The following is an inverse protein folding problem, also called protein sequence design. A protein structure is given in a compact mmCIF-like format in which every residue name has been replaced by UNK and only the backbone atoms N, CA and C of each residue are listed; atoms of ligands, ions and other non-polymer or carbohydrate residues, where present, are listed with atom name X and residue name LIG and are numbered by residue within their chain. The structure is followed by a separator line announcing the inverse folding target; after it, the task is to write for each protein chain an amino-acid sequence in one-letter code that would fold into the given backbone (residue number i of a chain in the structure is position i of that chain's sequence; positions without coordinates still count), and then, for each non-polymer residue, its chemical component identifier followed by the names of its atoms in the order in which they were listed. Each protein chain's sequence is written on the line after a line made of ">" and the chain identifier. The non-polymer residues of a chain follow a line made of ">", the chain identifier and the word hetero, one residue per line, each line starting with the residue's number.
data_IF_642111311126
#
_entry.id   IF_642111311126
#
_cell.length_a   1.000
_cell.length_b   1.000
_cell.length_c   1.000
_cell.angle_alpha   90.00
_cell.angle_beta   90.00
_cell.angle_gamma   90.00
#
_symmetry.space_group_name_H-M   'P 1'
#
loop_
_entity.id
_entity.type
_entity.pdbx_description
1 polymer ?
#
# COMPACT_ATOMS: atom_id res chain seq x y z
N UNK A 1 12.56 23.23 12.60
CA UNK A 1 11.27 22.58 12.04
C UNK A 1 11.17 21.46 11.54
N UNK A 2 12.19 20.30 11.69
CA UNK A 2 12.10 19.13 11.04
C UNK A 2 10.92 17.35 11.18
N UNK A 3 10.17 18.10 12.23
CA UNK A 3 9.04 16.96 12.43
C UNK A 3 7.87 17.01 11.48
N UNK A 4 7.08 18.06 11.46
CA UNK A 4 5.96 17.95 10.28
C UNK A 4 6.57 17.82 8.63
N UNK A 5 7.26 17.51 8.74
CA UNK A 5 8.15 17.40 7.13
C UNK A 5 7.99 16.00 7.18
N UNK A 6 8.34 14.87 7.95
CA UNK A 6 8.85 13.74 8.49
C UNK A 6 6.76 12.54 7.99
N UNK A 7 6.16 13.53 8.61
CA UNK A 7 4.74 12.96 8.69
C UNK A 7 3.91 13.42 7.44
N UNK A 8 4.39 14.67 6.63
CA UNK A 8 3.98 14.92 5.22
C UNK A 8 4.21 14.09 4.31
N UNK A 9 5.83 13.35 4.14
CA UNK A 9 6.58 12.37 3.40
C UNK A 9 5.89 11.31 3.59
N UNK A 10 5.60 10.87 5.00
CA UNK A 10 4.73 9.60 5.24
C UNK A 10 3.23 9.66 4.62
N UNK A 11 2.90 10.28 4.70
CA UNK A 11 0.79 10.48 4.23
C UNK A 11 1.17 10.46 2.98
N UNK A 12 2.08 11.04 2.32
CA UNK A 12 2.45 11.30 0.55
C UNK A 12 2.69 9.91 0.39
N UNK A 13 3.80 9.71 0.72
CA UNK A 13 4.09 8.20 0.39
C UNK A 13 3.46 7.07 0.18
N UNK A 14 2.81 6.89 1.28
CA UNK A 14 1.00 6.13 1.80
C UNK A 14 -0.30 6.58 0.72
N UNK A 15 -0.30 8.03 0.38
CA UNK A 15 -1.88 8.05 -0.73
C UNK A 15 -1.51 8.11 -2.19
N UNK A 16 0.26 8.04 -2.33
CA UNK A 16 1.11 8.09 -3.71
C UNK A 16 1.01 6.12 -3.78
N UNK A 17 0.94 5.82 -3.07
CA UNK A 17 1.06 4.16 -2.87
C UNK A 17 -0.12 3.54 -3.07
N UNK A 18 -1.30 3.94 -2.12
CA UNK A 18 -2.88 3.74 -2.50
C UNK A 18 -3.28 3.94 -4.08
N UNK A 19 -2.54 4.95 -4.49
CA UNK A 19 -3.18 5.52 -5.45
C UNK A 19 -2.82 4.89 -7.23
N UNK A 20 -1.18 4.30 -6.82
CA UNK A 20 -0.82 3.73 -7.92
C UNK A 20 -1.35 2.11 -7.49
N UNK A 21 -1.72 1.70 -6.46
CA UNK A 21 -1.77 0.14 -6.15
C UNK A 21 -3.26 -0.11 -6.74
N UNK A 22 -4.04 1.03 -6.41
CA UNK A 22 -5.49 0.91 -6.99
C UNK A 22 -5.34 0.80 -8.42
N UNK A 23 -4.57 1.43 -9.12
CA UNK A 23 -4.79 1.71 -10.71
C UNK A 23 -3.70 0.66 -10.97
N UNK A 24 -2.74 -0.15 -10.11
CA UNK A 24 -2.39 -1.59 -10.82
C UNK A 24 -3.56 -2.81 -10.92
N UNK A 25 -4.32 -2.82 -9.44
CA UNK A 25 -5.31 -3.93 -8.94
C UNK A 25 -6.25 -3.56 -10.30
N UNK A 26 -6.75 -2.35 -10.78
CA UNK A 26 -7.97 -1.96 -11.47
C UNK A 26 -7.23 -2.32 -13.03
N UNK A 27 -5.97 -2.06 -13.38
CA UNK A 27 -5.61 -2.85 -14.82
C UNK A 27 -5.18 -4.27 -14.93
N UNK A 28 -4.59 -4.57 -13.86
CA UNK A 28 -4.97 -5.93 -13.61
C UNK A 28 -6.03 -6.58 -13.86
N UNK A 29 -7.00 -6.02 -13.26
CA UNK A 29 -8.50 -6.57 -13.00
C UNK A 29 -9.04 -6.73 -14.58
N UNK A 30 -8.89 -5.65 -15.57
CA UNK A 30 -8.69 -5.70 -16.69
C UNK A 30 -8.58 -6.33 -17.77
N UNK A 31 -7.28 -7.07 -17.37
CA UNK A 31 -6.64 -8.16 -18.25
C UNK A 31 -7.28 -9.53 -16.88
N UNK A 32 -7.72 -9.99 -16.18
CA UNK A 32 -8.90 -10.68 -16.18
C UNK A 32 -9.71 -11.28 -16.83
N UNK A 33 -10.30 -10.68 -17.75
CA UNK A 33 -11.41 -11.03 -18.12
C UNK A 33 -11.04 -11.79 -19.24
N UNK A 34 -9.80 -11.74 -19.72
CA UNK A 34 -9.24 -12.86 -20.66
C UNK A 34 -8.76 -14.28 -20.36
N UNK A 35 -8.24 -13.99 -19.01
CA UNK A 35 -8.00 -15.06 -18.19
C UNK A 35 -8.95 -16.27 -17.68
N UNK A 36 -8.83 -17.38 -17.48
CA UNK A 36 -9.72 -18.53 -16.73
C UNK A 36 -10.25 -18.26 -15.56
N UNK A 37 -11.15 -18.62 -15.15
CA UNK A 37 -11.96 -18.28 -14.33
C UNK A 37 -11.85 -18.58 -12.55
N UNK A 38 -10.22 -19.11 -12.48
CA UNK A 38 -10.12 -19.71 -11.36
C UNK A 38 -9.30 -18.60 -10.96
N UNK A 39 -8.40 -17.81 -11.56
CA UNK A 39 -7.37 -16.84 -11.76
C UNK A 39 -7.84 -16.10 -10.82
N UNK A 40 -9.24 -15.27 -10.99
CA UNK A 40 -10.09 -14.39 -10.90
C UNK A 40 -9.86 -14.13 -8.71
N UNK A 41 -10.21 -15.59 -8.46
CA UNK A 41 -9.76 -15.58 -7.00
C UNK A 41 -8.65 -15.40 -6.94
N UNK A 42 -7.39 -16.04 -6.97
CA UNK A 42 -6.35 -16.39 -6.85
C UNK A 42 -6.07 -14.24 -6.98
N UNK A 43 -6.58 -13.74 -7.82
CA UNK A 43 -5.70 -12.22 -7.48
C UNK A 43 -6.60 -11.53 -6.60
N UNK A 44 -8.04 -11.72 -6.83
CA UNK A 44 -8.27 -10.95 -5.05
C UNK A 44 -8.04 -11.42 -4.15
N UNK A 45 -7.51 -12.50 -3.61
CA UNK A 45 -7.34 -12.78 -2.30
C UNK A 45 -5.13 -11.61 -2.05
N UNK A 46 -4.53 -12.16 -3.52
CA UNK A 46 -3.70 -11.70 -3.74
C UNK A 46 -3.19 -9.79 -3.72
N UNK A 47 -4.31 -8.79 -4.46
CA UNK A 47 -4.40 -7.84 -4.10
C UNK A 47 -5.09 -7.43 -3.19
N UNK A 48 -6.17 -8.46 -2.08
CA UNK A 48 -6.49 -7.78 -1.28
C UNK A 48 -5.65 -8.52 0.45
N UNK A 49 -4.73 -9.16 0.27
CA UNK A 49 -3.76 -9.45 0.75
C UNK A 49 -2.33 -8.17 0.50
N UNK A 50 -1.64 -8.39 -0.35
CA UNK A 50 -0.94 -7.81 -1.01
C UNK A 50 -0.67 -5.66 -0.96
N UNK A 51 -2.03 -5.51 -0.33
CA UNK A 51 -2.28 -3.87 0.06
C UNK A 51 -1.83 -4.04 1.35
N UNK A 52 -1.68 -5.08 2.49
CA UNK A 52 -1.23 -4.91 3.85
C UNK A 52 0.09 -4.99 4.26
N UNK A 53 0.72 -5.55 3.28
CA UNK A 53 2.32 -5.49 3.28
C UNK A 53 3.28 -4.42 3.55
N UNK A 54 2.69 -3.59 2.38
CA UNK A 54 3.12 -1.87 2.37
C UNK A 54 3.13 -1.14 3.20
N UNK A 55 1.94 -1.52 3.76
CA UNK A 55 1.85 -0.51 5.33
C UNK A 55 2.34 -0.74 6.70
N UNK A 56 2.79 -2.14 7.16
CA UNK A 56 3.71 -2.33 8.21
C UNK A 56 4.95 -1.93 8.07
N UNK A 57 5.74 -1.48 6.92
CA UNK A 57 7.03 -0.19 7.03
C UNK A 57 6.81 0.67 7.43
N UNK A 58 5.79 1.52 7.07
CA UNK A 58 5.29 2.89 7.14
C UNK A 58 5.14 3.01 8.70
N UNK A 59 4.08 2.04 9.14
CA UNK A 59 3.83 1.65 10.44
C UNK A 59 4.85 1.75 11.37
N UNK A 60 5.60 0.71 11.29
CA UNK A 60 6.96 0.83 12.03
C UNK A 60 7.95 1.73 11.99
N UNK A 61 7.67 2.35 10.79
CA UNK A 61 8.73 3.65 10.74
C UNK A 61 8.13 5.07 11.54
N UNK A 62 6.97 4.79 11.44
CA UNK A 62 6.35 6.33 12.36
C UNK A 62 6.62 5.64 13.88
N UNK A 63 6.06 4.39 14.25
CA UNK A 63 6.06 4.16 16.15
C UNK A 63 7.69 3.97 16.49
N UNK A 64 8.74 4.11 15.30
CA UNK A 64 10.35 4.07 15.67
C UNK A 64 10.46 5.42 16.19
N UNK A 65 9.84 6.63 15.52
CA UNK A 65 9.87 8.18 16.10
C UNK A 65 9.67 8.21 16.94
N UNK A 66 8.37 7.94 17.47
CA UNK A 66 8.17 8.07 19.38
C UNK A 66 8.91 7.87 20.28
N UNK A 67 9.33 6.50 20.04
CA UNK A 67 10.05 6.18 21.35
C UNK A 67 11.65 6.99 21.37
N UNK A 68 12.16 8.06 20.78
CA UNK A 68 13.02 8.63 20.52
C UNK A 68 13.18 9.71 21.24
N UNK A 69 11.82 10.46 21.66
CA UNK A 69 12.09 11.46 22.36
C UNK A 69 11.85 11.51 23.49
N UNK A 70 11.53 10.40 23.99
CA UNK A 70 11.45 10.01 25.45
C UNK A 70 12.81 10.00 26.30
#
# INVERSE_FOLDING_TARGET
>A
MTHAKRRIIASLIVTGFLVFWIWAAASLGSYLVTWPKWIQPVFFITAGLGWALPLRPVFLWMNKTENTDS
#
